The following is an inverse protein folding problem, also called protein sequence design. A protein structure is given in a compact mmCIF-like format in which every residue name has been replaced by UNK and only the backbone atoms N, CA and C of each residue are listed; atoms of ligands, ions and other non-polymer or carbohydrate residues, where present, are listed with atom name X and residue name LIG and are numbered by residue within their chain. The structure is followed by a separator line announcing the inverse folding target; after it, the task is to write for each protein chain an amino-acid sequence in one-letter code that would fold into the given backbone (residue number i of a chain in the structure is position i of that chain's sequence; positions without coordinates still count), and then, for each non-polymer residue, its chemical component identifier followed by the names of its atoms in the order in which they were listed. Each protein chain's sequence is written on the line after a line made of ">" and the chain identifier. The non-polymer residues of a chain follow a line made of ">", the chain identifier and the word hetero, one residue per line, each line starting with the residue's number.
data_IF_869935892010
#
_entry.id   IF_869935892010
#
_cell.length_a   1.000
_cell.length_b   1.000
_cell.length_c   1.000
_cell.angle_alpha   90.00
_cell.angle_beta   90.00
_cell.angle_gamma   90.00
#
_symmetry.space_group_name_H-M   'P 1'
#
loop_
_entity.id
_entity.type
_entity.pdbx_description
1 polymer ?
#
# COMPACT_ATOMS: atom_id res chain seq x y z
N UNK A 1 4.52 -12.46 -55.52
CA UNK A 1 3.25 -13.05 -54.81
C UNK A 1 2.99 -12.86 -53.11
N UNK A 2 2.12 -12.39 -52.95
CA UNK A 2 1.43 -11.73 -51.84
C UNK A 2 0.51 -12.65 -51.86
N UNK A 3 -0.04 -13.21 -50.67
CA UNK A 3 -0.18 -12.78 -49.22
C UNK A 3 0.16 -13.56 -47.87
N UNK A 4 0.22 -13.55 -46.61
CA UNK A 4 -0.95 -13.03 -46.04
C UNK A 4 -0.68 -13.11 -44.60
N UNK A 5 -0.56 -11.61 -44.04
CA UNK A 5 -0.62 -11.48 -42.28
C UNK A 5 -1.24 -12.70 -41.46
N UNK A 6 -0.69 -12.28 -40.47
CA UNK A 6 -1.21 -12.76 -39.05
C UNK A 6 -0.48 -12.00 -37.86
N UNK A 7 -1.06 -10.49 -37.63
CA UNK A 7 -0.76 -9.88 -36.61
C UNK A 7 -1.00 -10.30 -35.00
N UNK A 8 -0.42 -10.55 -34.01
CA UNK A 8 -0.96 -10.49 -32.72
C UNK A 8 -0.35 -9.32 -32.38
N UNK A 9 -1.29 -8.52 -31.71
CA UNK A 9 -1.02 -7.14 -30.92
C UNK A 9 -1.99 -7.60 -30.04
N UNK A 10 -1.90 -6.72 -28.40
CA UNK A 10 -2.35 -6.40 -27.42
C UNK A 10 -2.22 -7.67 -26.23
N UNK A 11 -1.65 -7.16 -25.09
CA UNK A 11 -1.80 -6.10 -24.83
C UNK A 11 -1.07 -5.68 -23.53
N UNK A 12 -0.24 -4.13 -23.50
CA UNK A 12 -0.30 -3.62 -22.32
C UNK A 12 -0.74 -3.64 -21.25
N UNK A 13 -0.69 -4.22 -20.26
CA UNK A 13 -1.21 -3.50 -18.78
C UNK A 13 -0.18 -2.41 -18.57
N UNK A 14 -0.35 -1.20 -18.59
CA UNK A 14 0.18 -0.35 -17.44
C UNK A 14 -0.64 0.00 -16.69
N UNK A 15 0.11 -0.60 -15.52
CA UNK A 15 -0.35 -0.24 -13.61
C UNK A 15 -0.49 1.34 -13.95
N UNK A 16 -1.53 1.84 -13.87
CA UNK A 16 -1.16 3.21 -13.61
C UNK A 16 -1.92 3.79 -12.42
N UNK A 17 -1.19 4.13 -11.46
CA UNK A 17 -2.16 4.80 -9.86
C UNK A 17 -3.53 5.41 -10.52
N UNK A 18 -4.49 5.20 -9.77
CA UNK A 18 -5.32 5.54 -9.25
C UNK A 18 -5.63 6.33 -8.07
N UNK A 19 -4.53 7.29 -7.43
CA UNK A 19 -4.86 8.36 -6.43
C UNK A 19 -5.86 8.88 -6.52
N UNK A 20 -7.34 8.28 -5.78
CA UNK A 20 -8.05 9.13 -5.46
C UNK A 20 -7.99 10.30 -4.96
N UNK A 21 -7.94 11.53 -5.33
CA UNK A 21 -7.87 12.79 -5.02
C UNK A 21 -9.42 12.89 -4.75
N UNK A 22 -9.99 13.23 -3.34
CA UNK A 22 -11.33 13.53 -2.95
C UNK A 22 -10.60 15.19 -3.01
N UNK A 23 -10.68 15.45 -4.14
CA UNK A 23 -11.76 17.18 -4.22
C UNK A 23 -12.85 17.36 -2.89
N UNK A 24 -12.54 18.63 -2.27
CA UNK A 24 -13.87 19.22 -1.83
C UNK A 24 -14.78 19.64 -2.57
N UNK A 25 -15.96 19.45 -2.48
CA UNK A 25 -17.11 19.95 -3.43
C UNK A 25 -17.52 21.45 -2.93
N UNK A 26 -16.38 22.34 -2.99
CA UNK A 26 -17.30 23.76 -2.66
C UNK A 26 -18.66 24.26 -3.50
N UNK A 27 -19.75 23.93 -2.71
CA UNK A 27 -21.43 24.52 -2.99
C UNK A 27 -21.02 26.34 -2.96
N UNK A 28 -20.89 26.20 -4.35
CA UNK A 28 -21.07 27.98 -4.99
C UNK A 28 -22.44 28.01 -5.32
N UNK A 29 -23.33 28.00 -4.61
CA UNK A 29 -24.76 28.38 -4.34
C UNK A 29 -24.12 30.68 -4.42
N UNK A 30 -24.79 30.83 -5.87
CA UNK A 30 -24.99 31.95 -5.76
C UNK A 30 -25.69 33.24 -5.42
N UNK A 31 -24.81 34.28 -5.01
CA UNK A 31 -26.12 35.30 -4.64
C UNK A 31 -27.15 35.93 -5.92
N UNK A 32 -28.24 35.68 -5.21
CA UNK A 32 -29.71 36.08 -5.95
C UNK A 32 -30.79 36.21 -5.12
N UNK A 33 -31.37 36.97 -4.47
CA UNK A 33 -32.54 37.72 -4.04
C UNK A 33 -32.60 38.79 -3.34
N UNK A 34 -32.85 39.58 -3.76
CA UNK A 34 -33.22 41.22 -2.67
C UNK A 34 -34.13 41.00 -1.88
N UNK A 35 -34.37 41.58 -0.82
CA UNK A 35 -35.66 41.92 -0.19
C UNK A 35 -36.78 41.00 -0.32
N UNK A 36 -37.51 40.64 0.27
CA UNK A 36 -38.97 40.46 1.26
C UNK A 36 -38.93 40.43 2.63
N UNK A 37 -39.64 41.60 2.61
CA UNK A 37 -40.23 42.20 4.27
C UNK A 37 -41.22 41.29 4.50
N UNK A 38 -41.21 40.75 6.11
CA UNK A 38 -42.43 41.33 6.89
C UNK A 38 -43.93 40.27 6.55
N UNK A 39 -43.88 38.99 6.55
CA UNK A 39 -45.29 38.77 6.54
C UNK A 39 -45.52 37.65 7.63
N UNK A 40 -46.58 38.01 8.39
CA UNK A 40 -46.75 37.26 9.90
C UNK A 40 -47.57 36.48 9.24
N UNK A 41 -47.41 34.76 10.09
CA UNK A 41 -48.25 33.67 10.16
C UNK A 41 -48.07 32.61 9.23
N UNK A 42 -47.87 31.44 9.67
CA UNK A 42 -48.09 30.15 9.66
C UNK A 42 -48.29 29.35 8.18
N UNK A 43 -47.05 29.55 7.44
CA UNK A 43 -46.22 27.82 6.88
C UNK A 43 -45.41 27.53 7.57
N UNK A 44 -46.23 25.68 7.76
CA UNK A 44 -45.56 25.12 7.94
C UNK A 44 -44.16 25.08 7.26
N UNK A 45 -42.69 25.76 7.80
CA UNK A 45 -41.89 24.95 7.00
C UNK A 45 -41.52 24.25 6.82
N UNK A 46 -41.30 23.81 5.60
CA UNK A 46 -40.86 22.29 4.93
C UNK A 46 -40.28 21.62 6.23
N UNK A 47 -40.31 19.93 6.52
CA UNK A 47 -39.34 19.54 6.88
C UNK A 47 -37.99 19.21 7.33
N UNK A 48 -38.01 19.45 5.71
CA UNK A 48 -36.25 19.69 5.27
C UNK A 48 -36.33 20.76 5.37
N UNK A 49 -36.47 22.42 5.52
CA UNK A 49 -36.05 23.63 5.75
C UNK A 49 -35.71 23.93 7.85
N UNK A 50 -36.63 23.38 7.97
CA UNK A 50 -36.62 22.95 9.68
C UNK A 50 -35.27 22.23 9.69
N UNK A 51 -35.17 20.96 9.26
CA UNK A 51 -33.67 20.21 9.52
C UNK A 51 -32.42 20.95 9.54
N UNK A 52 -32.89 21.87 8.11
CA UNK A 52 -31.50 22.77 7.68
C UNK A 52 -31.61 23.68 8.94
N UNK A 53 -32.38 24.48 8.83
CA UNK A 53 -32.58 25.51 9.78
C UNK A 53 -31.69 24.97 11.46
N UNK A 54 -32.24 23.64 11.86
CA UNK A 54 -32.02 23.65 12.79
C UNK A 54 -30.51 23.27 12.91
N UNK A 55 -30.07 22.12 11.81
CA UNK A 55 -28.32 22.24 11.57
C UNK A 55 -27.46 23.32 11.71
N UNK A 56 -27.84 24.43 11.50
CA UNK A 56 -27.48 25.97 11.38
C UNK A 56 -27.12 26.06 12.64
N UNK A 57 -28.17 26.52 13.20
CA UNK A 57 -28.02 26.54 14.88
C UNK A 57 -27.56 25.73 15.44
N UNK A 58 -27.30 24.04 15.90
CA UNK A 58 -26.55 23.48 16.58
C UNK A 58 -25.08 23.45 16.02
N UNK A 59 -24.22 24.14 14.54
CA UNK A 59 -23.20 24.59 14.29
C UNK A 59 -22.43 25.48 15.38
N UNK A 60 -23.54 26.59 15.19
CA UNK A 60 -23.49 27.95 15.82
C UNK A 60 -23.43 27.40 17.39
N UNK A 61 -24.31 27.02 17.89
CA UNK A 61 -23.94 26.08 19.29
C UNK A 61 -22.44 25.31 19.53
N UNK A 62 -22.54 24.87 19.02
CA UNK A 62 -21.13 23.57 18.95
C UNK A 62 -19.97 24.89 18.76
N UNK A 63 -20.13 25.50 17.69
CA UNK A 63 -18.69 26.82 17.89
C UNK A 63 -19.01 27.62 19.31
N UNK A 64 -20.02 27.96 19.50
CA UNK A 64 -20.22 28.69 20.80
C UNK A 64 -20.00 27.86 22.08
N UNK A 65 -19.77 26.59 22.11
CA UNK A 65 -19.47 25.86 23.05
C UNK A 65 -18.06 25.46 23.02
N UNK A 66 -17.36 25.36 21.99
CA UNK A 66 -16.16 25.67 22.00
C UNK A 66 -14.86 26.97 22.17
N UNK A 67 -15.54 28.02 22.06
CA UNK A 67 -15.21 29.05 22.39
C UNK A 67 -15.21 29.15 24.24
N UNK A 68 -16.72 28.94 25.02
CA UNK A 68 -16.96 28.38 26.05
C UNK A 68 -15.81 27.38 26.80
N UNK A 69 -15.77 25.97 25.87
CA UNK A 69 -14.51 24.96 26.65
C UNK A 69 -12.99 25.61 26.93
N UNK A 70 -12.66 26.67 26.26
CA UNK A 70 -11.53 27.82 26.60
C UNK A 70 -11.76 28.26 27.85
N UNK A 71 -12.77 28.70 28.29
CA UNK A 71 -13.37 29.55 29.22
C UNK A 71 -13.15 28.35 30.15
N UNK A 72 -13.85 27.44 30.22
CA UNK A 72 -14.19 26.37 31.53
C UNK A 72 -12.64 25.73 31.89
N UNK A 73 -12.22 25.89 30.91
CA UNK A 73 -10.83 25.03 30.69
C UNK A 73 -9.59 25.79 31.62
N UNK A 74 -10.04 26.83 31.52
CA UNK A 74 -9.25 28.30 32.36
C UNK A 74 -9.59 28.14 33.85
N UNK A 75 -10.52 28.31 33.77
CA UNK A 75 -11.80 28.08 35.04
C UNK A 75 -11.46 26.77 36.03
N UNK A 76 -11.60 25.62 35.59
CA UNK A 76 -11.06 24.47 35.53
C UNK A 76 -9.66 23.97 36.44
N UNK A 77 -8.64 25.14 35.80
CA UNK A 77 -7.01 25.18 35.99
C UNK A 77 -7.07 25.69 37.27
N UNK A 78 -7.27 27.37 37.48
CA UNK A 78 -7.69 27.82 38.46
C UNK A 78 -8.16 27.00 39.41
N UNK A 79 -9.10 26.43 39.40
CA UNK A 79 -9.56 25.66 40.76
C UNK A 79 -8.92 24.75 41.26
N UNK A 80 -8.12 23.83 40.33
CA UNK A 80 -7.36 22.63 40.41
C UNK A 80 -5.90 23.21 41.08
N UNK A 81 -5.12 24.44 41.04
CA UNK A 81 -4.40 25.66 41.47
C UNK A 81 -4.46 25.83 43.00
N UNK A 82 -5.63 26.32 43.41
CA UNK A 82 -6.42 26.47 44.66
C UNK A 82 -6.69 25.68 45.80
N UNK A 83 -7.07 23.96 45.13
CA UNK A 83 -7.61 23.40 46.08
C UNK A 83 -6.29 22.26 46.00
N UNK A 84 -5.16 22.45 45.55
CA UNK A 84 -4.00 21.28 45.47
C UNK A 84 -4.07 20.07 46.84
N UNK A 85 -4.49 20.68 48.30
CA UNK A 85 -4.44 19.78 49.33
C UNK A 85 -5.86 18.78 49.03
N UNK A 86 -6.79 19.01 48.72
CA UNK A 86 -8.18 18.05 49.20
C UNK A 86 -9.01 17.75 47.89
N UNK A 87 -8.10 17.03 46.48
CA UNK A 87 -8.96 17.05 45.50
C UNK A 87 -8.01 15.81 45.01
N UNK A 88 -8.48 14.61 45.46
CA UNK A 88 -7.85 13.40 45.52
C UNK A 88 -8.02 12.46 43.63
N UNK A 89 -9.27 12.85 43.25
CA UNK A 89 -10.08 12.63 42.05
C UNK A 89 -10.33 13.66 40.95
N UNK A 90 -9.38 15.01 40.78
CA UNK A 90 -9.28 15.66 39.98
C UNK A 90 -10.50 16.27 39.68
N UNK A 91 -11.46 16.06 40.21
CA UNK A 91 -13.39 16.64 40.53
C UNK A 91 -13.43 18.21 40.67
N UNK A 92 -14.01 19.05 39.46
CA UNK A 92 -13.99 20.25 39.40
C UNK A 92 -15.52 20.91 39.59
N UNK A 93 -15.94 20.04 39.21
CA UNK A 93 -17.68 20.53 39.38
C UNK A 93 -18.44 19.16 39.56
N UNK A 94 -19.14 19.35 40.69
CA UNK A 94 -20.30 17.64 40.51
C UNK A 94 -21.60 18.62 40.76
N UNK A 95 -22.78 18.28 40.18
CA UNK A 95 -24.21 18.88 39.86
C UNK A 95 -24.88 17.45 39.64
N UNK A 96 -26.21 17.35 39.87
CA UNK A 96 -27.08 16.24 39.96
C UNK A 96 -27.22 16.05 38.62
N UNK A 97 -27.14 16.91 37.23
CA UNK A 97 -26.64 16.60 35.80
C UNK A 97 -25.59 16.29 35.25
N UNK A 98 -24.22 16.76 36.03
CA UNK A 98 -23.21 16.36 35.71
C UNK A 98 -21.96 16.54 36.39
N UNK A 99 -20.87 15.46 36.42
CA UNK A 99 -19.54 15.83 36.78
C UNK A 99 -18.72 16.03 35.85
N UNK A 100 -17.49 17.08 36.20
CA UNK A 100 -16.41 17.22 35.43
C UNK A 100 -15.33 17.00 36.16
N UNK A 101 -14.67 16.50 35.53
CA UNK A 101 -13.15 16.15 36.22
C UNK A 101 -12.09 16.51 35.07
N UNK A 102 -10.71 17.42 35.55
CA UNK A 102 -9.48 17.61 34.94
C UNK A 102 -8.83 16.28 34.56
N UNK A 103 -8.43 15.94 33.14
CA UNK A 103 -7.59 14.63 32.54
C UNK A 103 -6.68 15.92 31.73
N UNK A 104 -5.30 15.71 32.29
CA UNK A 104 -3.90 15.38 31.52
C UNK A 104 -4.04 14.79 30.43
N UNK A 105 -3.63 14.94 29.44
CA UNK A 105 -3.02 13.94 28.32
C UNK A 105 -1.53 14.58 28.09
N UNK A 106 -0.47 13.48 27.71
CA UNK A 106 0.88 13.89 28.08
C UNK A 106 0.76 14.11 25.85
N UNK A 107 1.34 15.77 25.71
CA UNK A 107 1.64 16.03 23.98
C UNK A 107 3.03 16.03 24.22
N UNK A 108 3.19 15.38 22.95
CA UNK A 108 5.16 15.56 22.13
C UNK A 108 4.63 16.55 21.56
N UNK A 109 5.95 17.60 21.50
CA UNK A 109 6.03 18.74 20.17
C UNK A 109 6.47 18.15 19.37
N UNK A 110 5.72 18.02 18.13
CA UNK A 110 5.98 17.97 17.15
C UNK A 110 7.20 18.70 16.26
N UNK A 111 7.56 18.25 15.04
CA UNK A 111 9.10 18.67 13.63
C UNK A 111 8.26 20.11 13.96
N UNK A 112 7.04 20.57 13.80
CA UNK A 112 6.88 21.99 13.48
C UNK A 112 7.19 22.74 14.57
N UNK A 113 6.92 22.32 15.86
CA UNK A 113 6.87 23.15 16.83
C UNK A 113 8.30 22.79 17.49
N UNK A 114 9.16 21.94 17.74
CA UNK A 114 10.42 21.90 17.97
C UNK A 114 11.56 21.94 16.74
N UNK A 115 12.44 22.70 16.84
CA UNK A 115 13.73 22.69 15.55
C UNK A 115 14.95 21.64 15.43
N UNK A 116 15.06 21.12 16.95
CA UNK A 116 15.83 19.83 17.46
C UNK A 116 14.72 18.44 16.73
N UNK A 117 13.98 18.29 16.85
CA UNK A 117 12.66 17.52 16.04
C UNK A 117 13.23 17.29 14.97
N UNK A 118 12.97 18.46 14.32
CA UNK A 118 13.17 18.53 12.76
C UNK A 118 14.46 18.80 12.16
N UNK A 119 15.29 18.43 12.76
CA UNK A 119 16.54 18.44 12.66
C UNK A 119 17.22 17.20 12.23
N UNK A 120 16.69 16.11 13.54
CA UNK A 120 16.65 14.34 13.65
C UNK A 120 16.04 14.13 12.35
N UNK A 121 15.00 14.44 12.13
CA UNK A 121 13.96 13.82 11.09
C UNK A 121 14.86 13.84 9.92
N UNK A 122 15.25 15.27 9.90
CA UNK A 122 16.36 15.47 8.43
C UNK A 122 17.42 14.12 8.55
N UNK A 123 18.24 14.33 9.40
CA UNK A 123 19.34 13.52 9.47
C UNK A 123 18.97 12.20 9.53
N UNK A 124 18.16 11.39 10.31
CA UNK A 124 17.63 10.18 9.80
C UNK A 124 17.39 9.98 8.56
N UNK A 125 16.50 10.78 7.69
CA UNK A 125 16.28 10.92 6.70
C UNK A 125 17.53 10.50 5.36
N UNK A 126 18.40 11.52 5.80
CA UNK A 126 19.75 11.71 5.18
C UNK A 126 20.91 10.35 5.12
N UNK A 127 20.71 9.85 6.42
CA UNK A 127 20.66 8.49 6.91
C UNK A 127 20.52 7.15 6.16
N UNK A 128 19.05 7.25 6.20
CA UNK A 128 18.79 6.30 5.25
C UNK A 128 18.89 6.17 4.05
N UNK A 129 18.84 7.33 2.98
CA UNK A 129 19.09 7.24 1.98
C UNK A 129 20.38 7.07 1.40
N UNK A 130 21.68 7.54 2.25
CA UNK A 130 22.75 6.88 2.04
C UNK A 130 22.96 5.77 2.40
N UNK A 131 22.41 5.00 2.99
CA UNK A 131 22.12 3.66 3.74
C UNK A 131 21.88 2.70 2.53
N UNK A 132 20.81 3.16 2.01
CA UNK A 132 20.00 2.66 0.62
C UNK A 132 20.79 2.92 -0.34
N UNK A 133 21.47 3.52 -0.69
CA UNK A 133 22.45 4.01 -2.20
C UNK A 133 23.94 2.83 -1.89
N UNK A 134 24.41 2.90 -0.62
CA UNK A 134 25.74 1.94 -0.44
C UNK A 134 24.63 0.72 -0.90
N UNK A 135 23.77 0.09 -0.03
CA UNK A 135 22.86 -1.32 -0.40
C UNK A 135 22.75 -1.76 -2.03
N UNK A 136 22.37 -0.93 -2.51
CA UNK A 136 21.59 -0.56 -3.70
C UNK A 136 23.01 -1.72 -4.82
N UNK A 137 24.36 -0.55 -4.71
CA UNK A 137 25.52 -0.83 -5.33
C UNK A 137 26.35 -2.30 -5.16
N UNK A 138 25.93 -2.62 -3.85
CA UNK A 138 26.24 -3.88 -3.31
C UNK A 138 25.49 -5.00 -3.73
N UNK A 139 24.57 -4.47 -3.92
CA UNK A 139 23.42 -5.66 -5.17
C UNK A 139 23.24 -5.52 -6.20
N UNK A 140 23.82 -4.99 -6.83
CA UNK A 140 24.48 -4.89 -8.21
C UNK A 140 25.58 -5.64 -8.16
N UNK A 141 26.72 -5.29 -7.57
CA UNK A 141 28.06 -6.13 -7.50
C UNK A 141 27.67 -7.25 -7.48
N UNK A 142 26.49 -7.78 -6.38
CA UNK A 142 26.16 -8.84 -6.74
C UNK A 142 25.44 -9.98 -7.64
N UNK A 143 24.76 -9.28 -8.03
CA UNK A 143 24.02 -9.44 -9.17
C UNK A 143 24.93 -9.67 -10.53
N UNK A 144 26.17 -8.80 -10.77
CA UNK A 144 26.95 -8.86 -12.03
C UNK A 144 28.05 -10.17 -11.37
N UNK A 145 28.53 -10.65 -10.34
CA UNK A 145 28.99 -11.83 -10.19
C UNK A 145 28.18 -13.07 -10.39
N UNK A 146 26.49 -13.03 -9.80
CA UNK A 146 26.26 -14.33 -10.17
C UNK A 146 25.89 -14.71 -11.80
N UNK A 147 25.95 -13.47 -12.14
CA UNK A 147 25.18 -13.35 -13.54
C UNK A 147 27.10 -14.55 -14.82
N UNK A 148 28.42 -13.59 -13.91
CA UNK A 148 29.43 -14.45 -14.10
C UNK A 148 29.84 -15.70 -13.90
N UNK A 149 29.16 -16.27 -12.80
CA UNK A 149 29.12 -18.01 -12.29
C UNK A 149 28.25 -18.45 -13.09
N UNK A 150 26.92 -17.85 -13.68
CA UNK A 150 26.00 -18.49 -14.62
C UNK A 150 26.56 -19.08 -15.70
N UNK A 151 27.12 -18.30 -16.36
CA UNK A 151 28.11 -18.17 -17.30
C UNK A 151 29.28 -18.99 -17.31
N UNK A 152 30.13 -18.84 -16.23
CA UNK A 152 31.00 -20.13 -16.08
C UNK A 152 30.48 -21.31 -15.88
N UNK A 153 29.22 -21.48 -15.14
CA UNK A 153 28.59 -22.77 -14.75
C UNK A 153 27.81 -23.29 -16.81
N UNK A 154 27.44 -22.57 -17.27
CA UNK A 154 27.19 -23.01 -18.66
C UNK A 154 28.70 -23.38 -19.38
N UNK A 155 29.69 -22.60 -19.61
CA UNK A 155 30.32 -23.03 -20.46
C UNK A 155 31.22 -24.31 -19.71
N UNK A 156 31.54 -25.17 -18.38
CA UNK A 156 32.09 -25.94 -17.88
C UNK A 156 30.19 -27.27 -18.65
N UNK A 157 29.48 -27.01 -18.48
CA UNK A 157 28.33 -27.61 -19.05
C UNK A 157 28.46 -27.75 -20.22
N UNK A 158 28.75 -27.14 -21.24
CA UNK A 158 29.18 -27.39 -22.83
C UNK A 158 30.11 -28.17 -23.35
N UNK A 159 31.66 -28.03 -21.84
CA UNK A 159 32.53 -28.58 -22.09
C UNK A 159 32.61 -30.04 -21.73
N UNK A 160 31.43 -30.30 -20.71
CA UNK A 160 31.02 -31.39 -20.32
C UNK A 160 30.19 -32.31 -21.63
N UNK A 161 29.30 -31.73 -22.17
CA UNK A 161 28.70 -32.79 -22.85
C UNK A 161 29.74 -32.86 -23.95
N UNK A 162 30.34 -32.01 -24.99
CA UNK A 162 31.13 -32.06 -25.57
C UNK A 162 32.59 -33.64 -25.65
N UNK A 163 32.94 -33.63 -24.01
CA UNK A 163 33.42 -35.02 -23.59
C UNK A 163 32.55 -36.19 -23.62
N UNK A 164 31.62 -35.82 -23.32
CA UNK A 164 30.22 -37.15 -23.43
C UNK A 164 30.24 -37.54 -24.92
N UNK A 165 30.52 -37.00 -25.68
CA UNK A 165 30.09 -37.13 -27.12
C UNK A 165 31.21 -38.03 -27.99
N UNK A 166 31.21 -39.15 -27.71
CA UNK A 166 32.36 -39.97 -28.25
C UNK A 166 31.87 -40.39 -29.87
N UNK A 167 32.04 -39.23 -30.98
CA UNK A 167 31.82 -39.84 -32.30
C UNK A 167 32.40 -40.97 -32.70
N UNK A 168 33.54 -41.30 -32.10
CA UNK A 168 34.27 -42.38 -32.96
C UNK A 168 33.52 -43.89 -32.52
N UNK A 169 32.74 -43.73 -31.19
CA UNK A 169 32.12 -45.12 -30.35
C UNK A 169 30.82 -45.02 -30.77
N UNK A 170 29.71 -43.51 -30.92
CA UNK A 170 28.90 -43.94 -31.71
C UNK A 170 28.78 -44.27 -33.25
N UNK A 171 29.84 -43.93 -34.03
CA UNK A 171 29.83 -44.55 -35.52
C UNK A 171 30.26 -45.95 -35.30
N UNK A 172 30.98 -46.43 -34.51
CA UNK A 172 31.36 -48.01 -34.52
C UNK A 172 29.46 -48.69 -33.84
N UNK A 173 29.23 -48.01 -32.89
CA UNK A 173 28.02 -48.71 -32.60
C UNK A 173 26.68 -49.13 -33.64
N UNK A 174 27.09 -47.95 -34.42
CA UNK A 174 25.86 -47.92 -35.76
C UNK A 174 26.32 -49.06 -36.78
N UNK A 175 27.29 -48.86 -36.71
CA UNK A 175 28.32 -50.15 -37.88
C UNK A 175 27.91 -51.61 -37.27
N UNK A 176 28.32 -51.92 -35.73
CA UNK A 176 28.12 -53.10 -35.04
C UNK A 176 26.60 -53.46 -35.31
N UNK A 177 25.65 -52.27 -35.01
CA UNK A 177 24.18 -52.73 -35.39
C UNK A 177 23.58 -52.71 -36.56
N UNK A 178 24.26 -52.14 -37.68
CA UNK A 178 23.89 -52.64 -39.18
C UNK A 178 24.07 -54.10 -39.17
N UNK A 179 25.81 -54.34 -38.91
CA UNK A 179 26.62 -55.62 -39.16
C UNK A 179 25.15 -56.89 -38.74
N UNK A 180 24.91 -56.67 -36.99
CA UNK A 180 24.04 -57.50 -36.53
C UNK A 180 22.33 -57.07 -36.72
N UNK A 181 21.92 -56.39 -38.08
CA UNK A 181 20.74 -56.09 -38.64
C UNK A 181 21.24 -57.04 -40.28
N UNK A 182 21.82 -56.80 -40.62
CA UNK A 182 22.58 -57.41 -42.10
C UNK A 182 23.08 -59.30 -42.09
N UNK A 183 23.34 -59.57 -40.89
CA UNK A 183 23.49 -60.74 -40.18
C UNK A 183 22.21 -61.69 -39.83
N UNK A 184 20.96 -60.76 -39.76
CA UNK A 184 19.84 -61.59 -38.99
C UNK A 184 19.28 -62.03 -40.35
N UNK A 185 18.82 -63.56 -39.43
CA UNK A 185 18.32 -64.77 -40.17
C UNK A 185 17.21 -65.11 -39.47
N UNK A 186 15.96 -65.75 -40.34
CA UNK A 186 14.99 -66.52 -39.52
C UNK A 186 15.44 -67.63 -39.52
N UNK A 187 14.96 -68.25 -37.52
CA UNK A 187 15.24 -69.28 -37.01
C UNK A 187 13.95 -69.65 -36.88
N UNK A 188 13.59 -71.06 -38.01
CA UNK A 188 12.38 -71.51 -37.21
C UNK A 188 11.95 -71.88 -36.06
N UNK A 189 11.06 -71.57 -35.59
CA UNK A 189 10.68 -72.24 -34.36
C UNK A 189 8.78 -72.51 -34.70
N UNK A 190 8.47 -73.91 -33.73
CA UNK A 190 7.11 -74.27 -33.53
C UNK A 190 6.59 -73.49 -32.63
N UNK A 191 5.58 -73.29 -32.80
CA UNK A 191 4.34 -72.71 -31.30
C UNK A 191 3.25 -73.41 -31.47
N UNK A 192 3.34 -73.85 -30.13
CA UNK A 192 1.68 -75.42 -30.13
C UNK A 192 0.66 -74.16 -29.30
N UNK A 193 -0.44 -73.70 -30.37
CA UNK A 193 -1.52 -73.29 -30.11
C UNK A 193 -2.35 -74.21 -29.00
N UNK A 194 -2.68 -74.54 -28.09
CA UNK A 194 -4.07 -74.97 -27.62
C UNK A 194 -5.31 -74.63 -27.81
N UNK A 195 -5.99 -74.75 -28.64
CA UNK A 195 -7.81 -74.27 -28.37
C UNK A 195 -8.23 -74.63 -27.26
N UNK A 196 -8.28 -74.03 -26.18
CA UNK A 196 -9.78 -74.56 -25.47
C UNK A 196 -11.02 -74.52 -25.64
#
# INVERSE_FOLDING_TARGET
>A
MIPNKMQFQQLQLSTEEEELEFLPLELSIASETEQIAESNSNIQSSPLQRFVETKIELKETEAKLESLELEAINEALNILSQNQDNNKNNVIFDSDIAKVVIGFRQKYESAKDNTKIARLEDEIQLAEQAQQKKMAAKLNQIDAQIQELENQIKQLEEQRDKLMTNKQLNRLKFHLFSAIQDSAYKQAYLSVHIKK
#
